data_IF_912823874968
#
_entry.id   IF_912823874968
#
_cell.length_a   1.000
_cell.length_b   1.000
_cell.length_c   1.000
_cell.angle_alpha   90.00
_cell.angle_beta   90.00
_cell.angle_gamma   90.00
#
_symmetry.space_group_name_H-M   'P 1'
#
loop_
_entity.id
_entity.type
_entity.pdbx_description
1 polymer ?
#
# COMPACT_ATOMS: atom_id res chain seq x y z
N UNK A 1 0.79 9.76 3.58
CA UNK A 1 0.61 8.98 4.64
C UNK A 1 2.31 7.72 4.31
N UNK A 2 1.90 7.57 3.02
CA UNK A 2 3.00 6.65 2.42
C UNK A 2 4.42 6.97 2.43
N UNK A 3 4.75 7.89 1.96
CA UNK A 3 6.25 8.27 2.09
C UNK A 3 6.45 8.98 2.96
N UNK A 4 5.47 8.76 4.46
CA UNK A 4 6.65 8.58 5.94
C UNK A 4 6.51 7.41 6.49
N UNK A 5 5.65 6.24 5.81
CA UNK A 5 6.21 4.65 6.22
C UNK A 5 7.85 4.75 5.41
N UNK A 6 7.60 5.56 3.75
CA UNK A 6 9.07 5.15 3.11
C UNK A 6 10.15 5.44 3.66
N UNK A 7 10.08 6.79 4.39
CA UNK A 7 10.81 7.61 5.07
C UNK A 7 11.65 7.07 6.05
N UNK A 8 10.52 6.09 6.88
CA UNK A 8 11.06 5.29 8.14
C UNK A 8 12.02 3.76 7.37
N UNK A 9 11.57 3.25 6.92
CA UNK A 9 12.24 1.96 6.26
C UNK A 9 13.98 3.10 5.16
N UNK A 10 13.63 3.71 4.43
CA UNK A 10 14.74 4.33 4.06
C UNK A 10 15.67 4.40 4.74
N UNK A 11 15.74 5.01 6.48
CA UNK A 11 16.40 5.46 7.50
C UNK A 11 17.00 3.98 8.30
N UNK A 12 16.49 2.68 8.13
CA UNK A 12 16.18 1.53 8.98
C UNK A 12 15.70 1.57 10.54
N UNK A 13 14.71 2.63 10.29
CA UNK A 13 13.56 2.49 11.63
C UNK A 13 12.39 1.69 11.47
N UNK A 14 12.02 1.49 10.31
CA UNK A 14 10.79 0.16 10.53
C UNK A 14 11.01 -1.23 11.10
N UNK A 15 9.92 -1.19 12.24
CA UNK A 15 10.21 -2.31 12.90
C UNK A 15 9.85 -3.63 12.22
N UNK A 16 10.19 -4.85 12.00
CA UNK A 16 10.00 -5.77 11.37
C UNK A 16 8.51 -6.67 12.54
N UNK A 17 7.58 -6.58 11.92
CA UNK A 17 6.57 -7.50 12.74
C UNK A 17 6.87 -9.23 12.65
N UNK A 18 7.36 -9.56 11.88
CA UNK A 18 7.67 -11.04 12.22
C UNK A 18 8.86 -11.51 13.11
N UNK A 19 9.88 -10.69 12.91
CA UNK A 19 11.06 -10.64 14.10
C UNK A 19 10.72 -9.75 14.77
N UNK A 20 10.14 -9.79 16.14
CA UNK A 20 10.90 -8.61 17.07
C UNK A 20 12.24 -8.22 17.39
N UNK A 21 12.32 -7.06 17.42
CA UNK A 21 13.63 -6.31 17.18
C UNK A 21 14.44 -6.64 16.50
N UNK A 22 14.13 -6.72 15.35
CA UNK A 22 14.67 -6.49 14.23
C UNK A 22 14.28 -5.24 13.41
N UNK A 23 14.91 -4.95 12.53
CA UNK A 23 14.74 -3.16 11.55
C UNK A 23 14.78 -3.30 10.54
N UNK A 24 14.22 -3.19 9.50
CA UNK A 24 14.26 -2.79 8.03
C UNK A 24 15.75 -2.53 7.71
N UNK A 25 16.61 -2.82 6.78
CA UNK A 25 18.05 -2.74 6.63
C UNK A 25 17.84 -0.75 5.86
N UNK A 26 18.56 0.32 5.84
CA UNK A 26 18.19 1.25 5.36
C UNK A 26 18.48 1.36 4.26
N UNK A 27 17.53 2.27 2.98
CA UNK A 27 18.17 2.06 1.62
C UNK A 27 18.73 3.52 1.00
N UNK A 28 19.64 2.99 0.81
CA UNK A 28 20.04 4.54 -0.13
C UNK A 28 19.56 4.90 -1.10
N UNK A 29 18.31 3.80 -1.68
CA UNK A 29 17.71 4.77 -3.09
C UNK A 29 15.95 4.80 -3.05
N UNK A 30 15.43 5.40 -1.86
CA UNK A 30 14.05 5.02 -1.89
C UNK A 30 12.99 6.07 -2.47
N UNK A 31 12.50 5.95 -3.75
CA UNK A 31 12.06 7.44 -4.56
C UNK A 31 10.47 7.69 -4.28
N UNK A 32 10.67 9.08 -4.10
CA UNK A 32 9.37 9.87 -3.52
C UNK A 32 7.93 8.85 -4.40
N UNK A 33 7.35 8.97 -3.54
CA UNK A 33 5.62 8.26 -4.54
C UNK A 33 4.89 9.65 -4.51
N UNK A 34 4.74 10.15 -6.17
CA UNK A 34 3.35 10.73 -6.45
C UNK A 34 2.26 10.64 -6.38
N UNK A 35 1.35 11.29 -6.28
CA UNK A 35 0.01 10.64 -6.55
C UNK A 35 -0.47 11.08 -8.10
N UNK A 36 -0.88 10.05 -8.85
CA UNK A 36 -1.56 9.90 -9.80
C UNK A 36 -2.96 9.46 -9.96
N UNK A 37 -3.74 9.89 -10.65
CA UNK A 37 -5.22 10.20 -11.08
C UNK A 37 -5.44 9.01 -11.89
N UNK A 38 -4.38 8.90 -12.94
CA UNK A 38 -4.67 7.72 -13.73
C UNK A 38 -4.88 6.34 -12.88
N UNK A 39 -4.18 6.06 -11.92
CA UNK A 39 -4.41 5.05 -11.02
C UNK A 39 -5.31 4.98 -10.20
N UNK A 40 -5.94 5.85 -9.06
CA UNK A 40 -6.84 6.48 -9.05
C UNK A 40 -8.00 5.85 -9.58
N UNK A 41 -8.24 6.21 -10.63
CA UNK A 41 -9.20 5.96 -11.42
C UNK A 41 -9.64 4.30 -11.69
N UNK A 42 -8.40 3.81 -11.93
CA UNK A 42 -8.51 2.23 -12.15
C UNK A 42 -8.70 1.43 -10.73
N UNK A 43 -8.31 2.58 -9.55
CA UNK A 43 -8.62 1.83 -8.26
C UNK A 43 -10.29 1.79 -7.58
N UNK A 44 -10.81 3.16 -7.93
CA UNK A 44 -12.14 3.79 -7.97
C UNK A 44 -12.94 2.60 -8.48
N UNK A 45 -12.63 2.31 -10.01
CA UNK A 45 -13.42 1.74 -10.86
C UNK A 45 -13.60 0.32 -10.32
N UNK A 46 -12.61 -0.16 -9.96
CA UNK A 46 -12.26 -2.02 -9.19
C UNK A 46 -13.27 -1.64 -8.04
N UNK A 47 -12.70 -0.68 -7.19
CA UNK A 47 -13.62 -1.29 -5.81
C UNK A 47 -14.87 -0.98 -5.89
N UNK A 48 -15.31 -0.63 -6.79
CA UNK A 48 -17.22 -0.72 -7.08
C UNK A 48 -17.72 -1.72 -7.40
N UNK A 49 -16.57 -3.11 -7.94
CA UNK A 49 -17.40 -4.30 -8.20
C UNK A 49 -17.41 -5.20 -7.26
N UNK A 50 -17.01 -4.94 -5.47
CA UNK A 50 -17.05 -5.40 -4.39
C UNK A 50 -16.71 -6.94 -4.24
N UNK A 51 -16.03 -6.87 -5.32
CA UNK A 51 -15.37 -9.03 -5.20
C UNK A 51 -14.30 -9.22 -4.63
N UNK A 52 -13.73 -8.30 -3.40
CA UNK A 52 -12.75 -8.82 -2.47
C UNK A 52 -11.69 -9.52 -3.36
N UNK A 53 -11.32 -9.79 -4.18
CA UNK A 53 -10.44 -10.24 -5.67
C UNK A 53 -9.15 -8.82 -6.06
N UNK A 54 -7.99 -8.85 -5.92
CA UNK A 54 -7.59 -8.26 -6.58
C UNK A 54 -7.88 -8.37 -8.16
N UNK A 55 -8.05 -7.26 -9.38
CA UNK A 55 -7.91 -6.50 -10.27
C UNK A 55 -7.06 -7.65 -11.19
N UNK A 56 -7.85 -7.86 -12.67
CA UNK A 56 -6.41 -8.59 -13.34
C UNK A 56 -5.64 -7.49 -14.14
N UNK A 57 -4.23 -8.03 -13.99
CA UNK A 57 -3.45 -6.66 -14.72
C UNK A 57 -3.62 -6.60 -15.77
N UNK A 58 -4.82 -6.97 -16.64
CA UNK A 58 -5.36 -5.70 -17.81
C UNK A 58 -5.76 -4.89 -17.54
N UNK A 59 -6.73 -4.82 -16.51
CA UNK A 59 -7.79 -3.69 -16.13
C UNK A 59 -7.10 -2.63 -15.69
N UNK A 60 -5.56 -2.47 -15.25
CA UNK A 60 -4.90 -1.26 -14.84
C UNK A 60 -2.91 -1.79 -15.39
N UNK A 61 -3.20 -1.23 -16.39
CA UNK A 61 -1.93 -1.91 -17.69
C UNK A 61 -0.67 -0.75 -16.83
N UNK A 62 0.28 -1.41 -16.36
CA UNK A 62 1.65 -0.51 -16.08
C UNK A 62 1.80 -0.62 -14.27
N UNK A 63 0.28 -0.93 -13.73
CA UNK A 63 0.36 -0.64 -12.17
C UNK A 63 -0.20 -2.01 -11.25
N UNK A 64 0.43 -1.88 -10.42
CA UNK A 64 0.74 -3.20 -9.07
C UNK A 64 -0.75 -2.68 -8.21
N UNK A 65 -1.96 -3.75 -7.99
CA UNK A 65 -2.45 -3.10 -6.72
C UNK A 65 -2.36 -3.64 -5.22
N UNK A 66 -3.01 -3.18 -4.66
CA UNK A 66 -2.96 -3.58 -3.07
C UNK A 66 -4.54 -3.57 -2.55
N UNK A 67 -5.13 -4.28 -1.99
CA UNK A 67 -6.30 -4.38 -1.45
C UNK A 67 -6.68 -4.78 0.11
N UNK A 68 -7.53 -3.94 0.42
CA UNK A 68 -7.62 -4.49 1.92
C UNK A 68 -9.32 -4.35 2.65
N UNK A 69 -9.88 -5.26 3.10
CA UNK A 69 -11.06 -5.60 3.00
C UNK A 69 -11.09 -5.75 4.66
N UNK A 70 -11.91 -4.74 5.11
CA UNK A 70 -12.98 -4.26 6.38
C UNK A 70 -13.81 -5.30 6.41
N UNK A 71 -13.42 -6.19 7.25
CA UNK A 71 -15.29 -7.20 7.57
C UNK A 71 -15.97 -6.45 8.56
N UNK A 72 -16.17 -5.09 8.29
CA UNK A 72 -17.46 -3.78 9.03
C UNK A 72 -17.52 -3.36 8.27
N UNK A 73 -18.81 -2.70 8.29
CA UNK A 73 -19.42 -1.52 7.77
C UNK A 73 -19.44 -0.21 8.78
N UNK A 74 -19.34 -0.61 9.72
CA UNK A 74 -19.25 0.47 11.00
C UNK A 74 -17.87 1.64 11.22
N UNK A 75 -17.77 1.66 10.00
CA UNK A 75 -16.48 2.53 9.88
C UNK A 75 -16.45 3.64 8.87
N UNK A 76 -15.84 4.79 9.33
CA UNK A 76 -15.99 6.08 8.22
C UNK A 76 -14.70 5.85 7.09
N UNK A 77 -14.76 6.66 6.14
CA UNK A 77 -13.41 7.08 5.40
C UNK A 77 -11.97 7.10 5.97
N UNK A 78 -11.80 7.64 6.75
CA UNK A 78 -10.35 7.73 8.14
C UNK A 78 -10.13 6.40 8.69
N UNK A 79 -11.60 6.10 9.68
CA UNK A 79 -11.05 4.85 10.36
C UNK A 79 -11.12 4.11 9.40
N UNK A 80 -11.37 3.75 8.20
CA UNK A 80 -10.67 2.79 7.25
C UNK A 80 -9.25 2.64 6.92
N UNK A 81 -8.72 3.97 6.57
CA UNK A 81 -7.61 4.33 5.95
C UNK A 81 -6.36 3.36 7.09
N UNK A 82 -7.50 4.43 8.55
CA UNK A 82 -6.47 4.16 9.39
C UNK A 82 -6.36 2.67 9.91
N UNK A 83 -7.19 1.71 9.81
CA UNK A 83 -6.93 0.41 10.07
C UNK A 83 -6.16 -0.24 9.47
N UNK A 84 -6.32 0.05 7.56
CA UNK A 84 -5.49 -0.24 7.00
C UNK A 84 -3.78 -0.19 7.21
N UNK A 85 -3.63 0.81 7.84
CA UNK A 85 -2.01 1.45 7.96
C UNK A 85 -1.72 1.07 9.17
N UNK A 86 -2.88 0.74 10.22
CA UNK A 86 -1.88 -0.08 11.54
C UNK A 86 -2.35 -1.60 11.56
N UNK A 87 -2.83 -2.08 10.79
CA UNK A 87 -2.96 -3.39 11.12
C UNK A 87 -1.53 -4.35 11.05
N UNK A 88 -1.08 -5.19 11.96
CA UNK A 88 -0.05 -5.49 11.84
C UNK A 88 -0.18 -6.88 10.99
N UNK A 89 -1.30 -7.80 11.02
CA UNK A 89 -0.79 -8.28 9.69
C UNK A 89 -1.13 -8.02 8.42
N UNK A 90 -1.49 -6.63 8.18
CA UNK A 90 -1.32 -6.16 7.06
C UNK A 90 0.17 -6.25 6.42
N UNK A 91 1.45 -6.26 7.69
CA UNK A 91 2.58 -6.21 7.33
C UNK A 91 3.23 -5.37 6.92
N UNK A 92 3.35 -4.35 7.74
CA UNK A 92 3.68 -2.76 7.18
C UNK A 92 4.69 -2.83 6.75
N UNK A 93 5.51 -3.31 7.16
CA UNK A 93 7.45 -3.54 7.35
C UNK A 93 7.95 -4.78 6.19
N UNK A 94 7.02 -5.36 6.30
CA UNK A 94 7.16 -6.62 5.77
C UNK A 94 6.83 -6.50 4.08
N UNK A 95 5.81 -5.54 3.97
CA UNK A 95 5.38 -5.04 2.27
C UNK A 95 5.01 -3.33 2.65
N UNK A 96 6.00 -2.79 2.67
CA UNK A 96 6.21 -1.46 2.23
C UNK A 96 5.61 -0.85 0.92
N UNK A 97 5.09 -1.93 0.13
CA UNK A 97 4.44 -1.39 -1.53
C UNK A 97 2.69 -1.33 -1.06
N UNK A 98 2.07 -1.49 0.07
CA UNK A 98 0.60 -1.93 0.09
C UNK A 98 -0.25 -1.07 0.75
N UNK A 99 -0.47 0.21 0.26
CA UNK A 99 -1.13 0.99 1.19
C UNK A 99 -1.83 2.33 0.48
N UNK A 100 -3.03 2.35 0.21
CA UNK A 100 -4.38 3.36 -0.31
C UNK A 100 -5.33 2.12 -0.80
N UNK A 101 -6.95 2.66 -0.54
CA UNK A 101 -7.68 1.90 -0.73
C UNK A 101 -7.12 1.80 -2.75
N UNK A 102 -7.21 0.58 -3.24
CA UNK A 102 -6.64 0.10 -4.56
C UNK A 102 -5.44 0.89 -4.91
N UNK A 103 -4.43 0.85 -4.00
CA UNK A 103 -3.28 1.29 -4.70
C UNK A 103 -2.55 0.71 -5.61
N UNK A 104 -2.80 1.50 -7.10
CA UNK A 104 -2.40 0.95 -8.30
C UNK A 104 -1.01 1.71 -8.27
N UNK A 105 0.14 1.11 -8.34
CA UNK A 105 1.38 1.83 -8.01
C UNK A 105 1.91 1.35 -9.74
N UNK A 106 2.53 2.81 -10.31
CA UNK A 106 3.36 2.22 -11.54
C UNK A 106 4.78 1.80 -10.94
N UNK A 107 4.93 0.58 -11.62
CA UNK A 107 6.06 -0.04 -11.63
C UNK A 107 6.74 1.01 -12.55
N UNK A 108 7.34 2.19 -12.32
CA UNK A 108 8.59 2.50 -13.76
C UNK A 108 9.71 1.64 -13.05
N UNK A 109 9.82 0.73 -13.55
CA UNK A 109 11.16 -0.27 -13.71
C UNK A 109 12.10 0.58 -14.68
N UNK A 110 12.73 1.86 -14.33
CA UNK A 110 13.82 2.52 -15.17
C UNK A 110 15.18 1.50 -14.62
N UNK A 111 15.58 0.65 -15.03
CA UNK A 111 17.32 0.48 -15.22
C UNK A 111 17.97 1.03 -14.37
#
# INVERSE_FOLDING_TARGET
>A
MHNNFRSLVARGRAANAENPGEFAPPSSRMDLMEYDCVAERYALRHVCSCDKKQSPAAYRPGYQENIHILHTTATNILGALQNLVTNPKSGIVSRMLKLLAATIFASHDSY
#
